data_IF_848461912185
#
_entry.id   IF_848461912185
#
_cell.length_a   1.000
_cell.length_b   1.000
_cell.length_c   1.000
_cell.angle_alpha   90.00
_cell.angle_beta   90.00
_cell.angle_gamma   90.00
#
_symmetry.space_group_name_H-M   'P 1'
#
loop_
_entity.id
_entity.type
_entity.pdbx_description
1 polymer ?
#
# COMPACT_ATOMS: atom_id res chain seq x y z
N UNK A 1 -35.43 9.98 16.98
CA UNK A 1 -33.95 10.12 16.99
C UNK A 1 -33.83 8.87 17.81
N UNK A 2 -32.96 7.69 17.05
CA UNK A 2 -33.01 6.43 17.54
C UNK A 2 -31.44 6.18 17.75
N UNK A 3 -31.57 4.94 18.79
CA UNK A 3 -29.87 4.79 18.99
C UNK A 3 -29.59 3.32 18.48
N UNK A 4 -28.92 3.51 17.66
CA UNK A 4 -28.23 2.26 16.28
C UNK A 4 -27.37 1.77 17.38
N UNK A 5 -27.50 0.14 17.43
CA UNK A 5 -26.25 -0.18 18.29
C UNK A 5 -26.11 -1.07 17.19
N UNK A 6 -24.64 -1.25 16.98
CA UNK A 6 -24.23 -2.48 16.40
C UNK A 6 -23.11 -3.02 17.07
N UNK A 7 -22.99 -4.43 16.96
CA UNK A 7 -22.65 -5.74 17.34
C UNK A 7 -21.79 -6.36 16.64
N UNK A 8 -20.58 -7.37 16.67
CA UNK A 8 -19.93 -8.18 15.98
C UNK A 8 -19.48 -9.34 17.14
N UNK A 9 -20.05 -10.36 16.33
CA UNK A 9 -20.06 -11.56 17.80
C UNK A 9 -19.33 -12.45 17.08
N UNK A 10 -17.72 -12.74 17.95
CA UNK A 10 -16.58 -13.10 17.33
C UNK A 10 -16.72 -14.89 18.06
N UNK A 11 -16.76 -15.71 17.78
CA UNK A 11 -17.02 -17.02 17.88
C UNK A 11 -16.07 -17.44 19.31
N UNK A 12 -15.56 -16.18 20.07
CA UNK A 12 -14.69 -15.99 21.71
C UNK A 12 -15.98 -15.82 22.66
N UNK A 13 -16.57 -16.32 23.33
CA UNK A 13 -17.47 -15.98 24.30
C UNK A 13 -17.18 -15.08 24.98
N UNK A 14 -15.85 -14.71 25.77
CA UNK A 14 -15.16 -13.52 26.72
C UNK A 14 -15.42 -12.41 26.10
N UNK A 15 -15.02 -12.41 24.62
CA UNK A 15 -15.26 -10.77 23.90
C UNK A 15 -16.78 -10.49 23.84
N UNK A 16 -17.81 -11.35 23.30
CA UNK A 16 -19.15 -11.26 23.83
C UNK A 16 -19.93 -10.98 24.73
N UNK A 17 -19.09 -11.40 26.08
CA UNK A 17 -19.85 -10.92 27.11
C UNK A 17 -19.59 -9.59 27.61
N UNK A 18 -18.01 -8.71 27.56
CA UNK A 18 -17.76 -7.71 27.56
C UNK A 18 -18.46 -6.49 26.79
N UNK A 19 -18.66 -6.80 25.63
CA UNK A 19 -19.36 -5.87 24.85
C UNK A 19 -21.03 -5.35 25.46
N UNK A 20 -21.85 -7.14 25.44
CA UNK A 20 -22.99 -6.96 25.94
C UNK A 20 -22.80 -6.33 27.40
N UNK A 21 -21.90 -6.34 28.56
CA UNK A 21 -21.99 -5.92 29.71
C UNK A 21 -21.71 -4.40 29.44
N UNK A 22 -20.74 -3.93 28.76
CA UNK A 22 -20.63 -1.90 27.98
C UNK A 22 -21.76 -1.51 27.59
N UNK A 23 -22.63 -2.31 26.95
CA UNK A 23 -23.83 -1.57 26.25
C UNK A 23 -24.76 -1.46 27.62
N UNK A 24 -25.02 -2.71 28.35
CA UNK A 24 -25.87 -2.51 29.45
C UNK A 24 -25.38 -1.78 30.38
N UNK A 25 -24.54 -1.30 30.76
CA UNK A 25 -24.16 0.24 31.48
C UNK A 25 -24.38 1.02 31.06
N UNK A 26 -24.37 1.23 29.69
CA UNK A 26 -24.91 2.51 28.64
C UNK A 26 -26.29 2.67 28.50
N UNK A 27 -27.13 1.80 29.16
CA UNK A 27 -28.44 1.72 29.29
C UNK A 27 -28.85 1.10 27.62
N UNK A 28 -28.29 0.40 26.73
CA UNK A 28 -28.05 0.35 25.28
C UNK A 28 -28.34 -1.14 25.31
N UNK A 29 -29.62 -1.68 26.21
CA UNK A 29 -29.33 -3.23 25.38
C UNK A 29 -31.04 -3.57 24.91
N UNK A 30 -30.89 -4.87 24.62
CA UNK A 30 -31.97 -5.11 23.81
C UNK A 30 -33.42 -5.22 24.45
N UNK A 31 -34.83 -4.38 23.69
CA UNK A 31 -35.79 -4.57 24.36
C UNK A 31 -36.11 -2.44 24.94
N UNK A 32 -35.46 -1.57 25.32
CA UNK A 32 -34.85 -0.27 25.23
C UNK A 32 -35.36 0.31 24.32
N UNK A 33 -36.72 0.92 25.08
CA UNK A 33 -36.99 1.72 23.76
C UNK A 33 -36.45 2.75 23.46
N UNK A 34 -36.42 3.07 21.90
CA UNK A 34 -35.59 3.94 21.40
C UNK A 34 -34.38 3.48 20.64
N UNK A 35 -34.35 2.19 21.08
CA UNK A 35 -32.85 1.24 21.03
C UNK A 35 -33.25 0.39 19.70
N UNK A 36 -32.42 0.28 18.79
CA UNK A 36 -32.22 -1.09 17.43
C UNK A 36 -30.99 -1.50 17.49
N UNK A 37 -30.88 -3.20 17.83
CA UNK A 37 -29.89 -3.60 17.40
C UNK A 37 -29.43 -4.29 16.37
N UNK A 38 -28.25 -4.25 15.72
CA UNK A 38 -27.48 -5.18 14.57
C UNK A 38 -26.38 -5.78 14.62
N UNK A 39 -26.21 -7.08 14.44
CA UNK A 39 -25.21 -7.51 14.56
C UNK A 39 -24.50 -8.70 13.17
N UNK A 40 -23.21 -8.24 13.44
CA UNK A 40 -22.96 -9.27 12.38
C UNK A 40 -22.23 -10.71 13.11
N UNK A 41 -22.81 -12.15 13.18
CA UNK A 41 -22.46 -13.37 13.24
C UNK A 41 -21.41 -13.65 13.06
N UNK A 42 -20.04 -13.84 13.56
CA UNK A 42 -18.92 -15.20 13.13
C UNK A 42 -18.39 -14.43 11.80
N UNK A 43 -18.39 -13.09 11.25
CA UNK A 43 -17.77 -12.26 10.50
C UNK A 43 -16.61 -11.97 10.71
N UNK A 44 -15.33 -12.34 9.26
CA UNK A 44 -14.12 -12.43 9.47
C UNK A 44 -13.93 -11.02 9.79
N UNK A 45 -13.01 -10.48 10.47
CA UNK A 45 -12.22 -8.97 11.06
C UNK A 45 -11.65 -8.74 8.83
N UNK A 46 -11.37 -8.97 7.68
CA UNK A 46 -11.20 -8.68 6.76
C UNK A 46 -12.20 -8.31 6.04
N UNK A 47 -13.26 -8.49 6.23
CA UNK A 47 -14.75 -7.87 5.32
C UNK A 47 -14.80 -6.42 6.06
N UNK A 48 -14.77 -5.28 5.01
CA UNK A 48 -14.76 -3.88 5.51
C UNK A 48 -16.33 -3.59 6.26
N UNK A 49 -16.48 -2.96 7.36
CA UNK A 49 -17.90 -2.58 8.17
C UNK A 49 -18.86 -2.71 7.24
N UNK A 50 -18.88 -1.89 6.42
CA UNK A 50 -20.05 -1.15 4.97
C UNK A 50 -20.03 -2.05 4.52
N UNK A 51 -19.58 -3.45 4.16
CA UNK A 51 -19.67 -4.35 3.29
C UNK A 51 -20.42 -5.79 3.82
N UNK A 52 -20.30 -5.36 5.38
CA UNK A 52 -21.20 -6.62 6.36
C UNK A 52 -22.69 -6.50 5.89
N UNK A 53 -23.32 -7.65 6.48
CA UNK A 53 -24.88 -8.00 6.06
C UNK A 53 -25.63 -6.64 6.63
N UNK A 54 -25.28 -6.94 8.16
CA UNK A 54 -25.67 -6.32 9.34
C UNK A 54 -25.47 -4.86 9.47
N UNK A 55 -24.25 -4.42 9.05
CA UNK A 55 -24.06 -2.45 8.65
C UNK A 55 -25.32 -2.56 7.55
N UNK A 56 -25.24 -3.13 6.59
CA UNK A 56 -26.06 -3.04 5.65
C UNK A 56 -27.70 -3.00 6.05
N UNK A 57 -28.08 -3.54 6.60
CA UNK A 57 -29.36 -3.33 7.56
C UNK A 57 -29.82 -2.35 8.27
N UNK A 58 -28.22 -2.23 9.20
CA UNK A 58 -28.70 -0.97 9.54
C UNK A 58 -28.49 0.35 9.15
N UNK A 59 -27.70 0.55 7.73
CA UNK A 59 -27.46 1.63 6.44
C UNK A 59 -29.00 1.96 6.57
N UNK A 60 -30.02 0.51 5.78
CA UNK A 60 -31.10 0.64 5.31
C UNK A 60 -32.11 1.06 6.41
N UNK A 61 -31.97 1.53 7.76
CA UNK A 61 -32.82 1.59 9.00
C UNK A 61 -31.89 3.11 8.97
N UNK A 62 -31.33 3.52 9.57
CA UNK A 62 -30.81 4.60 10.14
C UNK A 62 -31.11 5.78 9.03
N UNK A 63 -31.39 6.71 9.62
CA UNK A 63 -32.31 8.26 9.18
C UNK A 63 -31.50 9.55 10.04
N UNK A 64 -31.60 10.31 9.05
CA UNK A 64 -30.66 11.11 9.34
C UNK A 64 -31.32 12.06 11.26
N UNK A 65 -29.94 12.61 12.14
CA UNK A 65 -29.86 12.48 13.24
C UNK A 65 -30.33 11.39 14.18
N UNK A 66 -30.13 10.57 13.73
CA UNK A 66 -29.93 8.92 14.39
C UNK A 66 -28.67 8.88 15.04
N UNK A 67 -28.39 8.12 15.87
CA UNK A 67 -26.98 7.03 16.77
C UNK A 67 -26.57 6.14 16.51
N UNK A 68 -25.72 5.74 15.78
CA UNK A 68 -24.82 4.69 15.94
C UNK A 68 -23.84 4.88 16.91
N UNK A 69 -24.17 3.48 18.26
CA UNK A 69 -23.22 4.25 18.93
C UNK A 69 -22.34 2.23 18.89
N UNK A 70 -21.26 2.09 19.05
CA UNK A 70 -20.81 1.14 19.35
C UNK A 70 -19.72 0.35 20.99
N UNK A 71 -19.93 -0.47 20.64
CA UNK A 71 -19.00 -0.88 22.25
C UNK A 71 -17.41 -0.38 22.07
N UNK A 72 -16.57 -0.76 21.24
CA UNK A 72 -14.99 -0.39 20.71
C UNK A 72 -15.51 -0.89 19.14
N UNK A 73 -14.19 0.63 18.71
CA UNK A 73 -13.70 1.24 17.69
C UNK A 73 -13.52 -0.51 16.87
N UNK A 74 -11.91 -1.04 17.14
CA UNK A 74 -11.52 -1.89 16.76
C UNK A 74 -12.31 -3.42 17.06
N UNK A 75 -13.52 -3.62 17.63
CA UNK A 75 -14.29 -4.58 16.84
C UNK A 75 -15.06 -4.87 16.11
N UNK A 76 -15.43 -3.52 15.24
CA UNK A 76 -16.05 -3.00 14.21
C UNK A 76 -15.29 -3.07 12.94
N UNK A 77 -14.08 -2.34 12.97
CA UNK A 77 -13.59 -1.94 12.33
C UNK A 77 -11.87 -2.64 12.38
N UNK A 78 -11.58 -3.17 10.78
CA UNK A 78 -10.52 -4.26 10.81
C UNK A 78 -9.04 -2.98 10.80
N UNK A 79 -9.32 -1.94 10.56
CA UNK A 79 -8.07 -1.09 10.21
C UNK A 79 -8.54 0.16 10.36
N UNK A 80 -7.31 1.36 10.66
CA UNK A 80 -8.00 2.65 10.51
C UNK A 80 -8.67 3.14 9.43
N UNK A 81 -8.49 2.71 8.17
CA UNK A 81 -9.09 3.04 6.52
C UNK A 81 -10.59 2.74 6.88
N UNK A 82 -11.18 1.79 7.52
CA UNK A 82 -12.69 0.92 7.81
C UNK A 82 -12.91 1.87 8.64
N UNK A 83 -12.49 2.22 10.24
CA UNK A 83 -13.04 3.66 10.81
C UNK A 83 -13.61 4.85 10.20
N UNK A 84 -12.50 5.10 9.09
CA UNK A 84 -12.07 6.63 8.73
C UNK A 84 -13.67 6.23 7.33
N UNK A 85 -13.97 5.42 6.97
CA UNK A 85 -14.67 4.84 5.58
C UNK A 85 -16.45 5.18 7.23
N UNK A 86 -16.53 4.07 8.00
CA UNK A 86 -17.43 4.47 9.19
C UNK A 86 -17.86 5.66 8.94
N UNK A 87 -16.98 6.40 9.48
CA UNK A 87 -17.08 7.94 10.15
C UNK A 87 -17.58 8.74 8.89
N UNK A 88 -17.05 8.39 8.08
CA UNK A 88 -17.65 9.27 6.59
C UNK A 88 -19.11 8.67 6.13
N UNK A 89 -19.17 7.54 5.92
CA UNK A 89 -20.46 7.49 5.88
C UNK A 89 -21.54 7.64 6.96
N UNK A 90 -21.43 7.87 7.98
CA UNK A 90 -21.98 8.48 8.88
C UNK A 90 -22.09 9.64 8.25
N UNK A 91 -21.25 10.60 8.65
CA UNK A 91 -21.25 12.30 8.17
C UNK A 91 -21.88 12.43 7.03
N UNK A 92 -22.07 11.48 6.17
CA UNK A 92 -22.98 11.57 4.83
C UNK A 92 -24.55 11.43 4.83
N UNK A 93 -24.49 10.26 6.02
CA UNK A 93 -26.20 10.14 6.13
C UNK A 93 -26.86 11.23 7.55
N UNK A 94 -25.95 12.05 7.97
CA UNK A 94 -26.03 12.65 8.62
C UNK A 94 -26.48 11.70 10.36
N UNK A 95 -25.74 10.73 10.36
CA UNK A 95 -25.78 10.19 11.51
C UNK A 95 -24.73 10.03 12.42
N UNK A 96 -24.77 10.26 13.71
CA UNK A 96 -23.68 10.80 14.76
C UNK A 96 -23.16 9.19 15.38
N UNK A 97 -21.49 9.37 15.70
CA UNK A 97 -21.01 8.45 15.87
C UNK A 97 -20.48 8.07 17.08
N UNK A 98 -20.68 7.34 18.06
CA UNK A 98 -20.51 7.29 19.69
C UNK A 98 -19.88 5.83 19.64
N UNK A 99 -18.18 5.84 20.46
CA UNK A 99 -17.76 4.19 21.09
C UNK A 99 -17.28 4.87 22.60
N UNK A 100 -17.53 3.41 23.09
CA UNK A 100 -18.71 3.43 24.68
C UNK A 100 -17.29 3.12 25.49
N UNK A 101 -16.55 2.62 24.85
CA UNK A 101 -14.62 2.20 25.67
C UNK A 101 -13.71 2.62 24.35
N UNK A 102 -12.34 2.83 25.15
CA UNK A 102 -11.19 3.52 24.38
C UNK A 102 -10.62 4.62 24.73
N UNK A 103 -9.66 5.05 24.01
CA UNK A 103 -9.01 6.18 23.90
C UNK A 103 -10.25 7.25 23.18
N UNK A 104 -11.04 6.90 22.36
CA UNK A 104 -12.19 7.44 21.41
C UNK A 104 -13.79 7.78 22.55
N UNK A 105 -13.97 7.69 23.48
CA UNK A 105 -15.24 7.15 24.39
C UNK A 105 -15.54 8.52 25.33
N UNK A 106 -14.14 9.43 25.12
CA UNK A 106 -14.71 10.97 25.71
C UNK A 106 -15.51 11.52 24.41
N UNK A 107 -15.41 11.09 23.09
CA UNK A 107 -16.08 12.00 21.48
C UNK A 107 -17.51 11.54 21.93
N UNK A 108 -18.60 12.87 21.84
CA UNK A 108 -19.86 12.43 21.97
C UNK A 108 -20.43 12.02 20.14
N UNK A 109 -19.81 12.90 19.23
CA UNK A 109 -19.56 12.37 17.96
C UNK A 109 -18.45 12.31 17.14
N UNK A 110 -18.15 11.38 16.63
CA UNK A 110 -16.70 11.17 15.92
C UNK A 110 -17.24 11.53 14.49
N UNK A 111 -18.44 11.34 14.15
CA UNK A 111 -18.99 12.20 12.52
C UNK A 111 -18.53 13.34 12.64
N UNK A 112 -19.12 14.11 13.54
CA UNK A 112 -18.87 16.04 13.81
C UNK A 112 -17.24 16.18 12.99
N UNK A 113 -17.75 17.48 12.27
CA UNK A 113 -17.11 18.21 11.78
C UNK A 113 -16.14 19.11 12.30
N UNK A 114 -16.56 19.37 13.96
CA UNK A 114 -15.47 20.24 14.52
C UNK A 114 -14.37 20.34 14.37
N UNK A 115 -13.66 21.29 14.81
CA UNK A 115 -12.45 21.56 14.89
C UNK A 115 -11.62 20.70 15.68
N UNK A 116 -12.00 20.13 17.17
CA UNK A 116 -11.58 19.45 18.12
C UNK A 116 -11.76 17.75 17.48
N UNK A 117 -12.89 17.65 17.20
CA UNK A 117 -12.69 16.09 16.42
C UNK A 117 -12.04 16.45 15.17
N UNK A 118 -11.89 17.00 14.27
CA UNK A 118 -11.08 16.98 12.96
C UNK A 118 -9.47 16.77 13.36
N UNK A 119 -9.26 17.46 14.52
CA UNK A 119 -8.07 17.66 14.62
C UNK A 119 -7.75 16.06 15.47
N UNK A 120 -8.21 15.44 16.26
CA UNK A 120 -7.67 14.40 16.87
C UNK A 120 -8.08 12.83 15.75
N UNK A 121 -8.98 13.29 15.23
CA UNK A 121 -8.90 11.84 14.17
C UNK A 121 -7.72 12.46 12.83
N UNK A 122 -7.30 13.93 12.66
CA UNK A 122 -5.95 13.56 12.00
C UNK A 122 -4.69 13.30 12.75
N UNK A 123 -4.76 13.18 13.84
CA UNK A 123 -3.49 12.94 14.87
C UNK A 123 -3.38 11.45 15.11
N UNK A 124 -4.79 10.85 15.05
CA UNK A 124 -4.82 8.93 14.83
C UNK A 124 -4.63 8.50 13.65
N UNK A 125 -5.16 9.61 12.68
CA UNK A 125 -4.55 8.89 10.87
C UNK A 125 -2.71 9.14 11.10
N UNK A 126 -2.61 10.32 11.35
CA UNK A 126 -0.33 10.16 11.18
C UNK A 126 -0.22 9.19 12.19
N UNK A 127 -0.63 8.95 13.31
CA UNK A 127 0.00 7.79 14.09
C UNK A 127 0.04 6.33 13.28
N UNK A 128 -1.02 6.44 13.04
CA UNK A 128 -1.59 4.93 12.25
C UNK A 128 -0.45 4.63 11.08
N UNK A 129 -0.31 6.39 9.93
CA UNK A 129 0.47 5.60 9.09
C UNK A 129 2.38 6.12 9.63
N UNK A 130 1.96 6.35 10.44
CA UNK A 130 3.98 6.47 11.20
C UNK A 130 3.59 5.07 11.86
N UNK A 131 2.95 4.32 12.29
CA UNK A 131 3.22 3.00 12.50
C UNK A 131 3.69 2.05 11.59
N UNK A 132 2.34 2.02 10.57
CA UNK A 132 2.89 1.40 9.37
C UNK A 132 3.95 1.59 8.60
N UNK A 133 4.75 2.30 8.74
CA UNK A 133 5.70 3.04 7.77
C UNK A 133 7.28 2.34 8.66
N UNK A 134 7.04 2.82 9.87
CA UNK A 134 8.27 2.04 10.80
C UNK A 134 7.84 0.56 10.80
N UNK A 135 6.89 -0.30 10.66
CA UNK A 135 6.58 -1.99 10.38
C UNK A 135 7.72 -2.22 9.29
N UNK A 136 7.24 -1.27 7.68
CA UNK A 136 7.51 -1.51 6.74
C UNK A 136 9.39 -1.48 6.90
N UNK A 137 9.55 -0.17 7.55
CA UNK A 137 10.77 -0.12 7.40
C UNK A 137 11.87 -1.25 8.43
N UNK A 138 11.38 -1.98 9.53
CA UNK A 138 11.81 -2.72 10.02
C UNK A 138 11.93 -3.79 8.85
N UNK A 139 11.12 -4.36 8.35
CA UNK A 139 10.41 -5.60 7.82
C UNK A 139 11.52 -5.51 6.78
N UNK A 140 11.73 -4.31 5.98
CA UNK A 140 13.08 -4.20 5.23
C UNK A 140 14.49 -3.91 5.54
N UNK A 141 14.96 -3.67 6.69
CA UNK A 141 15.77 -4.18 7.52
C UNK A 141 16.53 -5.97 7.69
N UNK A 142 14.81 -6.58 8.13
CA UNK A 142 15.34 -8.08 8.61
C UNK A 142 15.33 -8.30 7.04
N UNK A 143 14.62 -7.98 6.21
CA UNK A 143 14.87 -8.65 4.97
C UNK A 143 16.51 -8.57 4.47
N UNK A 144 16.97 -7.34 4.47
CA UNK A 144 18.09 -7.25 4.18
C UNK A 144 19.44 -7.68 5.34
N UNK A 145 19.14 -7.44 6.24
CA UNK A 145 19.96 -8.76 7.25
C UNK A 145 19.89 -10.11 6.71
N UNK A 146 18.59 -10.78 6.22
CA UNK A 146 18.68 -12.17 6.67
C UNK A 146 19.31 -12.36 4.96
N UNK A 147 19.35 -11.76 3.99
CA UNK A 147 19.25 -11.71 2.46
C UNK A 147 20.80 -11.51 2.98
N UNK A 148 21.45 -10.64 3.51
CA UNK A 148 22.79 -11.08 3.92
C UNK A 148 23.61 -11.89 4.29
N UNK A 149 23.12 -12.72 5.07
CA UNK A 149 23.20 -14.15 5.67
C UNK A 149 22.98 -15.00 4.89
N UNK A 150 22.41 -15.32 3.57
CA UNK A 150 22.14 -15.72 3.01
C UNK A 150 20.89 -16.29 2.29
N UNK A 151 19.96 -15.94 3.51
CA UNK A 151 18.40 -16.08 3.22
C UNK A 151 17.66 -15.82 1.79
N UNK A 152 17.61 -16.72 1.26
CA UNK A 152 16.96 -16.86 -0.33
C UNK A 152 15.38 -16.65 -0.38
N UNK A 153 14.75 -15.17 -0.85
CA UNK A 153 13.15 -15.33 -0.60
C UNK A 153 12.67 -15.90 -2.03
N UNK A 154 11.05 -16.46 -1.63
CA UNK A 154 10.45 -17.02 -2.26
C UNK A 154 10.52 -18.68 -2.09
N UNK A 155 9.21 -19.18 -3.06
CA UNK A 155 8.58 -20.98 -3.16
C UNK A 155 9.70 -21.66 -3.45
N UNK A 156 10.24 -22.52 -2.36
CA UNK A 156 11.27 -23.38 -2.68
C UNK A 156 10.90 -24.15 -3.50
N UNK A 157 11.93 -24.82 -4.59
CA UNK A 157 11.54 -25.73 -5.66
C UNK A 157 10.96 -26.66 -5.39
N UNK A 158 9.78 -26.82 -5.72
CA UNK A 158 9.16 -28.64 -5.75
C UNK A 158 9.77 -29.68 -5.59
N UNK A 159 11.33 -29.75 -6.90
CA UNK A 159 11.77 -30.70 -6.04
C UNK A 159 12.98 -30.75 -4.85
N UNK A 160 13.00 -29.61 -4.25
CA UNK A 160 13.80 -29.57 -3.48
C UNK A 160 12.80 -29.97 -2.24
N UNK A 161 11.39 -30.24 -2.31
CA UNK A 161 10.25 -30.47 -1.67
C UNK A 161 10.42 -32.33 -1.71
N UNK A 162 10.76 -32.31 -2.79
CA UNK A 162 10.86 -34.37 -2.84
C UNK A 162 12.08 -34.84 -2.68
N UNK A 163 12.60 -34.17 -2.15
CA UNK A 163 14.06 -34.73 -1.72
C UNK A 163 14.95 -34.99 -2.83
N UNK A 164 14.91 -34.28 -4.55
CA UNK A 164 15.30 -34.70 -5.73
C UNK A 164 16.33 -33.69 -6.37
N UNK A 165 16.82 -32.80 -5.21
CA UNK A 165 17.30 -31.61 -5.42
C UNK A 165 18.60 -31.63 -6.41
N UNK A 166 19.63 -32.33 -5.55
CA UNK A 166 20.94 -32.91 -5.92
C UNK A 166 20.86 -33.73 -7.39
N UNK A 167 20.20 -34.68 -7.24
CA UNK A 167 20.12 -35.78 -8.39
C UNK A 167 19.60 -34.52 -9.67
N UNK A 168 18.94 -34.04 -9.63
CA UNK A 168 18.24 -33.08 -10.82
C UNK A 168 19.68 -31.34 -10.92
N UNK A 169 20.20 -31.58 -10.32
CA UNK A 169 21.68 -30.65 -10.49
C UNK A 169 22.51 -31.40 -10.83
N UNK A 170 23.21 -32.70 -10.79
CA UNK A 170 23.47 -33.34 -11.49
C UNK A 170 23.51 -33.65 -12.72
N UNK A 171 22.24 -34.13 -13.02
CA UNK A 171 22.20 -34.61 -14.29
C UNK A 171 21.67 -33.61 -15.19
N UNK A 172 21.94 -32.06 -14.59
CA UNK A 172 21.60 -31.05 -15.43
C UNK A 172 23.12 -30.98 -15.66
N UNK A 173 24.31 -30.52 -14.78
CA UNK A 173 25.59 -30.56 -14.94
C UNK A 173 26.29 -31.34 -16.53
N UNK A 174 25.46 -32.87 -16.13
CA UNK A 174 25.52 -34.20 -17.31
C UNK A 174 24.93 -33.75 -18.48
N UNK A 175 24.36 -32.59 -18.57
CA UNK A 175 24.02 -31.87 -20.06
C UNK A 175 22.37 -31.80 -20.21
N UNK A 176 21.76 -32.72 -19.13
CA UNK A 176 20.46 -33.06 -19.63
C UNK A 176 19.65 -32.08 -19.67
N UNK A 177 18.56 -31.58 -20.70
CA UNK A 177 18.07 -31.00 -20.89
C UNK A 177 17.24 -30.64 -19.65
N UNK A 178 16.10 -29.39 -19.54
CA UNK A 178 15.25 -28.42 -18.37
C UNK A 178 14.51 -29.66 -18.66
N UNK A 179 13.25 -29.65 -20.19
CA UNK A 179 12.47 -30.30 -20.35
C UNK A 179 12.28 -31.46 -20.26
N UNK A 180 13.40 -32.20 -20.13
CA UNK A 180 13.90 -33.86 -20.16
C UNK A 180 13.62 -34.03 -18.46
N UNK A 181 14.70 -33.20 -17.74
CA UNK A 181 14.17 -33.46 -16.24
C UNK A 181 12.97 -33.11 -15.72
N UNK A 182 12.22 -31.77 -16.01
CA UNK A 182 10.72 -31.60 -15.91
C UNK A 182 9.86 -33.07 -16.08
N UNK A 183 10.21 -33.68 -17.35
CA UNK A 183 9.27 -34.80 -17.37
C UNK A 183 9.13 -35.75 -16.71
N UNK A 184 10.83 -35.66 -16.44
CA UNK A 184 11.61 -37.16 -15.29
C UNK A 184 10.88 -36.82 -14.03
N UNK A 185 11.13 -35.61 -13.36
CA UNK A 185 10.65 -35.84 -12.05
C UNK A 185 9.13 -35.26 -11.92
N UNK A 186 8.29 -35.10 -12.87
CA UNK A 186 6.67 -34.78 -12.76
C UNK A 186 6.66 -33.38 -12.36
N UNK A 187 7.28 -32.24 -12.65
CA UNK A 187 7.27 -31.06 -12.30
C UNK A 187 7.19 -30.05 -13.47
N UNK A 188 7.08 -28.80 -13.60
CA UNK A 188 7.03 -27.89 -14.01
C UNK A 188 8.08 -27.69 -14.52
N UNK A 189 8.97 -27.36 -15.84
CA UNK A 189 9.98 -26.45 -16.23
C UNK A 189 10.74 -25.35 -15.12
N UNK A 190 9.42 -24.66 -15.20
CA UNK A 190 9.55 -23.66 -14.57
C UNK A 190 10.20 -24.01 -12.90
N UNK A 191 9.70 -25.46 -11.87
CA UNK A 191 10.69 -25.75 -11.05
C UNK A 191 11.97 -26.34 -10.93
N UNK A 192 12.07 -26.88 -12.31
CA UNK A 192 13.36 -27.02 -12.49
C UNK A 192 15.18 -26.34 -12.95
N UNK A 193 14.10 -25.14 -13.34
CA UNK A 193 14.46 -24.01 -13.76
C UNK A 193 14.72 -23.05 -12.31
N UNK A 194 14.41 -23.26 -11.40
CA UNK A 194 14.43 -22.77 -10.35
C UNK A 194 15.38 -23.71 -9.15
N UNK A 195 15.26 -24.54 -9.78
CA UNK A 195 16.99 -25.66 -8.78
C UNK A 195 17.81 -25.85 -9.36
N UNK A 196 17.96 -25.40 -10.75
CA UNK A 196 19.28 -25.06 -11.50
C UNK A 196 19.58 -23.47 -12.13
N UNK A 197 19.00 -22.60 -10.89
CA UNK A 197 18.88 -21.22 -11.06
C UNK A 197 20.80 -20.74 -11.43
N UNK A 198 21.12 -21.39 -10.39
CA UNK A 198 22.80 -20.80 -10.58
C UNK A 198 23.58 -21.59 -11.47
N UNK A 199 23.05 -22.74 -12.08
CA UNK A 199 23.65 -23.53 -13.17
C UNK A 199 23.59 -23.50 -14.78
N UNK A 200 22.29 -22.27 -14.73
CA UNK A 200 22.04 -22.26 -16.38
C UNK A 200 23.43 -21.20 -16.91
N UNK A 201 23.60 -21.39 -18.23
CA UNK A 201 24.04 -21.13 -18.86
C UNK A 201 23.81 -19.52 -19.26
N UNK A 202 24.42 -18.64 -18.92
CA UNK A 202 23.95 -17.32 -19.40
C UNK A 202 23.95 -16.50 -18.19
N UNK A 203 24.58 -17.44 -16.84
CA UNK A 203 24.98 -16.54 -15.46
C UNK A 203 26.61 -16.24 -15.33
N UNK A 204 27.31 -17.53 -15.79
CA UNK A 204 28.44 -17.32 -15.72
C UNK A 204 29.61 -16.53 -16.78
N UNK A 205 29.44 -15.59 -16.93
CA UNK A 205 30.27 -14.43 -17.58
C UNK A 205 29.59 -13.17 -17.77
N UNK A 206 28.95 -12.53 -16.78
CA UNK A 206 29.35 -11.43 -16.07
C UNK A 206 30.55 -11.40 -15.56
N UNK A 207 31.69 -10.75 -15.90
CA UNK A 207 32.53 -10.41 -15.09
C UNK A 207 32.32 -9.51 -13.66
N UNK A 208 32.68 -9.90 -12.80
CA UNK A 208 31.95 -8.93 -11.74
C UNK A 208 32.18 -7.34 -12.11
N UNK A 209 31.50 -6.78 -12.33
CA UNK A 209 31.60 -5.41 -12.63
C UNK A 209 32.00 -4.71 -11.36
N UNK A 210 33.03 -4.63 -11.57
CA UNK A 210 33.82 -3.28 -11.05
C UNK A 210 32.81 -2.15 -11.43
N UNK A 211 32.35 -1.44 -10.60
CA UNK A 211 31.20 -0.42 -10.48
C UNK A 211 31.31 0.28 -12.09
N UNK A 212 30.09 0.60 -12.61
CA UNK A 212 29.92 1.44 -14.25
C UNK A 212 28.84 0.72 -15.19
N UNK A 213 27.73 0.25 -14.36
CA UNK A 213 26.84 -0.30 -15.54
C UNK A 213 25.61 0.38 -15.08
N UNK A 214 24.90 1.79 -15.99
CA UNK A 214 24.29 2.18 -15.61
C UNK A 214 22.88 1.22 -15.26
N UNK A 215 21.89 1.59 -14.15
CA UNK A 215 20.64 1.26 -13.51
C UNK A 215 19.96 0.69 -14.58
N UNK A 216 19.06 -0.27 -14.99
CA UNK A 216 17.83 -0.25 -16.46
C UNK A 216 17.29 0.80 -16.41
N UNK A 217 16.78 1.44 -17.59
CA UNK A 217 16.26 2.23 -17.87
C UNK A 217 14.67 2.54 -17.25
N UNK A 218 14.01 3.43 -16.08
CA UNK A 218 13.66 3.27 -15.54
C UNK A 218 12.55 4.23 -16.92
N UNK A 219 11.06 4.48 -16.45
CA UNK A 219 10.29 5.17 -17.09
C UNK A 219 9.54 6.24 -15.89
N UNK A 220 9.93 7.47 -15.79
CA UNK A 220 9.11 8.60 -15.37
C UNK A 220 8.33 9.45 -15.92
N UNK A 221 7.27 9.72 -15.06
CA UNK A 221 6.46 11.09 -15.59
C UNK A 221 7.09 12.08 -15.27
N UNK A 222 7.60 13.13 -16.22
CA UNK A 222 8.34 14.53 -15.53
C UNK A 222 6.99 15.35 -16.33
N UNK A 223 6.78 16.44 -14.95
CA UNK A 223 6.11 17.29 -15.29
C UNK A 223 6.28 18.20 -16.51
N UNK A 224 4.95 18.74 -17.23
CA UNK A 224 5.10 19.81 -18.59
C UNK A 224 5.82 21.27 -18.36
N UNK A 225 5.78 21.29 -17.14
CA UNK A 225 6.59 22.54 -16.76
C UNK A 225 8.26 22.42 -16.52
N UNK A 226 8.46 21.22 -16.23
CA UNK A 226 9.97 21.12 -15.92
C UNK A 226 10.20 20.24 -17.29
N UNK A 227 9.55 19.81 -18.23
CA UNK A 227 9.84 19.07 -19.41
C UNK A 227 9.96 20.38 -20.24
N UNK A 228 8.92 21.48 -20.67
CA UNK A 228 9.34 22.58 -20.94
C UNK A 228 10.34 23.11 -21.08
N UNK A 229 10.84 23.69 -19.53
CA UNK A 229 12.04 24.03 -19.35
C UNK A 229 13.66 23.26 -20.15
N UNK A 230 13.45 22.27 -19.74
CA UNK A 230 14.18 21.02 -20.36
C UNK A 230 14.25 21.24 -22.04
N UNK A 231 13.38 21.44 -22.35
CA UNK A 231 13.28 21.41 -23.71
C UNK A 231 13.77 22.63 -24.28
N UNK A 232 13.45 23.89 -23.65
CA UNK A 232 13.72 24.91 -24.31
C UNK A 232 14.96 25.47 -24.27
N UNK A 233 15.76 24.21 -23.58
CA UNK A 233 17.65 24.54 -23.20
C UNK A 233 18.33 23.29 -23.50
N UNK A 234 18.23 22.75 -24.53
CA UNK A 234 18.61 20.77 -25.21
C UNK A 234 19.62 21.64 -25.55
N UNK A 235 20.21 22.87 -25.70
CA UNK A 235 21.95 22.49 -25.97
C UNK A 235 22.82 22.55 -24.68
N UNK A 236 22.25 22.71 -23.70
CA UNK A 236 22.84 22.95 -21.84
C UNK A 236 22.95 21.35 -21.72
N UNK A 237 22.27 20.62 -22.54
CA UNK A 237 22.34 19.04 -21.61
C UNK A 237 22.98 18.43 -22.62
N UNK A 238 23.25 17.26 -22.17
CA UNK A 238 24.32 15.98 -22.65
C UNK A 238 23.54 15.65 -23.73
N UNK A 239 24.30 14.52 -24.54
CA UNK A 239 23.38 13.65 -25.40
C UNK A 239 22.22 12.82 -25.39
N UNK A 240 22.67 12.20 -23.88
CA UNK A 240 21.64 10.83 -23.89
C UNK A 240 20.60 11.85 -23.18
N UNK A 241 20.50 13.15 -22.40
CA UNK A 241 19.39 13.47 -21.88
C UNK A 241 18.98 14.33 -22.97
N UNK A 242 19.34 14.73 -23.77
CA UNK A 242 18.55 15.22 -25.26
C UNK A 242 17.59 14.34 -25.67
N UNK A 243 18.55 12.87 -25.65
CA UNK A 243 18.04 11.83 -26.54
C UNK A 243 16.73 11.21 -25.73
N UNK A 244 16.65 11.24 -24.40
CA UNK A 244 15.74 10.80 -23.60
C UNK A 244 14.60 11.89 -23.47
N UNK A 245 14.49 13.17 -23.60
CA UNK A 245 13.65 14.21 -24.05
C UNK A 245 12.91 13.85 -25.50
N UNK A 246 13.82 13.71 -26.47
CA UNK A 246 12.94 13.87 -27.56
C UNK A 246 12.31 12.60 -27.62
N UNK A 247 13.03 11.09 -27.47
CA UNK A 247 11.83 10.18 -27.46
C UNK A 247 10.72 9.99 -26.33
N UNK A 248 10.66 11.02 -25.63
CA UNK A 248 9.47 11.37 -24.67
C UNK A 248 8.13 11.46 -24.98
N UNK A 249 7.13 10.52 -24.19
CA UNK A 249 6.04 10.64 -24.75
C UNK A 249 4.95 11.56 -23.93
N UNK A 250 4.75 12.56 -24.91
CA UNK A 250 3.65 13.74 -24.14
C UNK A 250 2.32 13.18 -23.48
N UNK A 251 1.69 12.95 -22.54
CA UNK A 251 0.42 12.91 -22.00
C UNK A 251 -0.02 14.11 -21.46
N UNK A 252 -1.15 14.40 -21.96
CA UNK A 252 -2.04 15.50 -21.90
C UNK A 252 -2.98 15.32 -20.79
N UNK A 253 -2.88 16.35 -20.01
CA UNK A 253 -3.93 16.24 -18.78
C UNK A 253 -4.97 17.95 -18.33
N UNK A 254 -6.12 17.85 -18.76
CA UNK A 254 -6.73 19.35 -19.34
C UNK A 254 -5.94 19.87 -19.46
N UNK A 255 -5.47 21.42 -18.78
CA UNK A 255 -5.00 22.58 -19.53
C UNK A 255 -3.43 22.65 -19.33
N UNK A 256 -3.17 21.11 -19.11
CA UNK A 256 -1.67 20.71 -18.65
C UNK A 256 -1.34 19.38 -19.76
N UNK A 257 0.11 19.29 -19.48
CA UNK A 257 0.84 18.00 -20.26
C UNK A 257 1.92 17.60 -18.91
N UNK A 258 2.20 16.27 -19.49
CA UNK A 258 3.46 15.60 -18.69
C UNK A 258 4.20 14.71 -20.22
N UNK A 259 5.77 14.56 -19.69
CA UNK A 259 6.18 13.99 -20.26
C UNK A 259 6.83 12.82 -20.18
N UNK A 260 6.28 11.36 -20.89
CA UNK A 260 6.79 9.69 -20.15
C UNK A 260 8.37 9.72 -20.90
N UNK A 261 9.35 9.75 -20.06
CA UNK A 261 10.98 9.45 -20.44
C UNK A 261 11.06 8.30 -19.54
N UNK A 262 11.89 7.61 -20.32
CA UNK A 262 12.05 5.95 -20.20
C UNK A 262 14.03 6.39 -20.64
N UNK A 263 14.72 6.27 -18.92
CA UNK A 263 16.09 6.63 -19.59
C UNK A 263 16.28 6.25 -18.06
N UNK A 264 17.76 5.85 -18.11
CA UNK A 264 18.73 5.30 -16.81
C UNK A 264 18.30 6.10 -15.78
N UNK A 265 18.61 5.84 -14.85
CA UNK A 265 18.08 6.81 -13.19
C UNK A 265 19.56 7.98 -13.16
N UNK A 266 20.73 7.52 -14.00
CA UNK A 266 21.58 8.97 -14.25
C UNK A 266 21.22 9.55 -14.75
N UNK A 267 20.28 9.59 -16.32
CA UNK A 267 20.19 10.45 -17.27
C UNK A 267 19.01 11.47 -16.25
N UNK A 268 18.22 10.39 -15.63
CA UNK A 268 17.12 11.05 -14.53
C UNK A 268 17.59 12.08 -14.01
N UNK A 269 18.59 11.37 -13.22
CA UNK A 269 19.41 12.45 -12.11
C UNK A 269 19.80 13.80 -12.57
N UNK A 270 20.39 13.59 -13.81
CA UNK A 270 20.99 14.62 -14.34
C UNK A 270 20.09 15.59 -15.73
N UNK A 271 18.97 15.02 -15.81
CA UNK A 271 17.82 15.92 -16.32
C UNK A 271 17.00 16.77 -14.79
N UNK A 272 17.07 16.41 -13.64
CA UNK A 272 16.68 16.50 -12.51
C UNK A 272 17.65 18.09 -11.72
N UNK A 273 19.04 17.66 -12.06
CA UNK A 273 19.99 18.32 -11.90
C UNK A 273 20.06 19.68 -12.78
N UNK A 274 19.95 19.60 -13.93
CA UNK A 274 20.35 20.74 -15.26
C UNK A 274 19.00 21.51 -14.75
N UNK A 275 17.78 20.87 -14.67
CA UNK A 275 16.58 21.74 -14.48
C UNK A 275 16.85 22.59 -13.25
N UNK A 276 16.94 21.99 -11.95
CA UNK A 276 17.24 22.20 -10.65
C UNK A 276 18.49 23.75 -11.01
N UNK A 277 19.63 23.89 -11.86
CA UNK A 277 20.22 25.04 -12.01
C UNK A 277 19.63 25.43 -12.47
N UNK A 278 18.36 25.78 -12.94
CA UNK A 278 17.41 26.86 -13.47
C UNK A 278 16.67 27.30 -12.71
N UNK A 279 16.85 27.44 -12.22
CA UNK A 279 16.00 28.36 -10.87
C UNK A 279 16.03 29.88 -10.46
N UNK A 280 16.88 30.60 -10.91
CA UNK A 280 17.33 31.47 -10.84
C UNK A 280 15.91 32.66 -10.89
N UNK A 281 15.19 32.36 -11.96
CA UNK A 281 13.34 33.02 -11.91
C UNK A 281 12.22 32.18 -11.72
N UNK A 282 12.70 31.02 -11.25
CA UNK A 282 11.30 29.92 -10.61
C UNK A 282 10.07 30.36 -9.98
N UNK A 283 8.94 30.42 -10.13
CA UNK A 283 7.80 30.48 -9.66
C UNK A 283 7.90 29.38 -8.90
N UNK A 284 6.48 29.98 -7.95
CA UNK A 284 6.21 28.89 -6.30
C UNK A 284 5.62 27.68 -7.05
N UNK A 285 5.04 27.71 -9.30
CA UNK A 285 4.57 26.65 -9.75
C UNK A 285 5.57 25.80 -9.79
N UNK A 286 7.06 26.21 -10.57
CA UNK A 286 7.83 25.28 -11.10
C UNK A 286 8.64 24.66 -9.84
N UNK A 287 8.81 25.60 -8.64
CA UNK A 287 9.37 24.89 -7.46
C UNK A 287 8.21 23.56 -7.21
N UNK A 288 7.19 23.83 -7.11
CA UNK A 288 6.36 22.76 -6.42
C UNK A 288 6.69 21.49 -8.20
N UNK A 289 6.74 21.53 -9.14
CA UNK A 289 6.75 20.77 -10.42
C UNK A 289 8.21 20.08 -10.27
N UNK A 290 8.88 20.62 -9.66
CA UNK A 290 10.32 20.00 -9.24
C UNK A 290 10.62 19.41 -8.40
N UNK A 291 9.70 18.96 -7.23
CA UNK A 291 9.67 18.22 -5.87
C UNK A 291 8.67 17.29 -6.62
N UNK A 292 8.01 17.17 -7.56
CA UNK A 292 6.89 16.31 -8.24
C UNK A 292 8.16 15.09 -8.91
N UNK A 293 9.10 16.19 -9.56
CA UNK A 293 9.60 15.23 -10.52
C UNK A 293 10.94 14.55 -9.44
N UNK A 294 11.54 14.78 -8.69
CA UNK A 294 12.39 14.58 -7.84
C UNK A 294 11.12 13.37 -6.56
N UNK A 295 10.43 13.64 -6.39
CA UNK A 295 10.33 12.61 -5.36
C UNK A 295 9.28 11.67 -6.26
N UNK A 296 9.35 11.28 -7.60
CA UNK A 296 9.03 10.01 -8.58
C UNK A 296 10.54 9.16 -8.81
N UNK A 297 10.86 10.43 -8.71
CA UNK A 297 12.70 9.82 -9.15
C UNK A 297 12.98 8.65 -7.82
N UNK A 298 12.70 9.44 -6.82
CA UNK A 298 13.63 8.85 -5.73
C UNK A 298 12.07 7.59 -5.21
N UNK A 299 11.03 7.38 -5.92
CA UNK A 299 10.09 6.54 -5.01
C UNK A 299 10.43 5.42 -6.12
N UNK A 300 11.01 5.77 -7.42
CA UNK A 300 11.75 4.10 -8.31
C UNK A 300 13.01 3.85 -8.26
N UNK A 301 13.48 4.46 -7.37
CA UNK A 301 14.88 4.33 -6.74
C UNK A 301 14.89 2.91 -5.75
N UNK A 302 13.59 3.25 -4.63
CA UNK A 302 13.37 2.03 -3.26
C UNK A 302 12.52 1.31 -3.92
N UNK A 303 11.94 0.84 -4.98
CA UNK A 303 10.92 -0.27 -5.85
C UNK A 303 12.01 -1.21 -5.97
#
# INVERSE_FOLDING_TARGET
>A
MAELVYTRVSTDEQSTTRQTHLLAEAGLAEGVDGVRMFADPATSSKIPALEREGFRELAGYARHGDRLTLSELYRLCRDLADILSVREWCRQHGVKLRVLSGALSGITDLAASDATTTMLVKVLISVGQFQRDLQNELTREGLAAAWAGGATSGRRPQVAANGDLEQVRRQYRDGVSIAALARQHRVSRVAIRTAVADLLPGRAEQPARAGTGEPLPIRIEVPGKVARRLTGRLGDLGDHERQALQQGREVRRGQGYSLHVTASPSVHRALLAAAEAMDEDASAADRKAFRIYRDRLNATANS
#
